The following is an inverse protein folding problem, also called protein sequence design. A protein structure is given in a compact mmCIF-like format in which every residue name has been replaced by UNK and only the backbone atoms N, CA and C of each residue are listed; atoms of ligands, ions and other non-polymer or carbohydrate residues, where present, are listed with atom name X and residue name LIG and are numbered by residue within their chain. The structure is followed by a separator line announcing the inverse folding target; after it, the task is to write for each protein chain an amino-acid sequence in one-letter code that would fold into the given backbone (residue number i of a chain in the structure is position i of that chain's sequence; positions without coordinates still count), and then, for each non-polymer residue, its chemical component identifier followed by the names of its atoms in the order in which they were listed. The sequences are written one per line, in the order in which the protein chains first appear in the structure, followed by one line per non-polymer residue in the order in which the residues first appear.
data_IF_537096087464
#
_entry.id   IF_537096087464
#
_cell.length_a   1.000
_cell.length_b   1.000
_cell.length_c   1.000
_cell.angle_alpha   90.00
_cell.angle_beta   90.00
_cell.angle_gamma   90.00
#
_symmetry.space_group_name_H-M   'P 1'
#
loop_
_entity.id
_entity.type
_entity.pdbx_description
1 polymer ?
#
# COMPACT_ATOMS: atom_id res chain seq x y z
N UNK A 1 -33.07 -3.95 -50.34
CA UNK A 1 -31.67 -3.78 -50.10
C UNK A 1 -31.33 -3.29 -48.55
N UNK A 2 -31.54 -2.88 -47.97
CA UNK A 2 -30.93 -2.29 -46.55
C UNK A 2 -30.88 -3.44 -45.36
N UNK A 3 -31.84 -4.14 -45.69
CA UNK A 3 -31.46 -5.38 -44.80
C UNK A 3 -30.70 -6.59 -44.50
N UNK A 4 -30.12 -6.59 -46.32
CA UNK A 4 -29.57 -7.62 -46.42
C UNK A 4 -27.61 -7.32 -46.33
N UNK A 5 -27.43 -5.58 -46.56
CA UNK A 5 -26.36 -4.83 -46.09
C UNK A 5 -26.17 -5.12 -44.38
N UNK A 6 -27.18 -4.49 -43.60
CA UNK A 6 -26.93 -4.94 -42.33
C UNK A 6 -26.42 -6.10 -41.93
N UNK A 7 -27.20 -7.24 -42.61
CA UNK A 7 -27.00 -8.69 -42.19
C UNK A 7 -25.43 -9.27 -42.37
N UNK A 8 -25.03 -8.30 -43.55
CA UNK A 8 -23.43 -8.50 -43.98
C UNK A 8 -22.54 -7.97 -43.37
N UNK A 9 -22.75 -6.50 -42.74
CA UNK A 9 -22.25 -5.73 -41.80
C UNK A 9 -21.98 -6.38 -40.45
N UNK A 10 -23.10 -6.87 -40.14
CA UNK A 10 -23.25 -7.69 -39.00
C UNK A 10 -22.48 -8.99 -38.94
N UNK A 11 -22.17 -9.88 -39.77
CA UNK A 11 -21.45 -10.74 -40.25
C UNK A 11 -20.01 -10.44 -40.26
N UNK A 12 -19.55 -9.12 -40.85
CA UNK A 12 -18.27 -8.82 -40.92
C UNK A 12 -17.44 -8.46 -39.37
N UNK A 13 -18.40 -7.98 -38.66
CA UNK A 13 -18.19 -7.67 -37.27
C UNK A 13 -18.29 -8.30 -36.55
N UNK A 14 -18.96 -9.55 -36.42
CA UNK A 14 -18.52 -10.48 -35.74
C UNK A 14 -17.04 -11.65 -36.01
N UNK A 15 -16.82 -11.40 -37.13
CA UNK A 15 -15.40 -11.99 -37.32
C UNK A 15 -14.20 -11.25 -37.13
N UNK A 16 -14.34 -9.67 -36.79
CA UNK A 16 -13.75 -8.65 -36.66
C UNK A 16 -13.17 -8.75 -35.06
N UNK A 17 -14.49 -9.25 -34.16
CA UNK A 17 -14.28 -9.40 -32.98
C UNK A 17 -13.80 -10.81 -32.20
N UNK A 18 -13.88 -11.49 -33.18
CA UNK A 18 -13.50 -13.01 -32.85
C UNK A 18 -11.83 -13.05 -33.25
N UNK A 19 -11.68 -12.45 -34.54
CA UNK A 19 -10.07 -12.04 -34.39
C UNK A 19 -9.18 -11.18 -33.51
N UNK A 20 -10.03 -10.13 -32.85
CA UNK A 20 -9.63 -9.41 -32.26
C UNK A 20 -9.61 -10.31 -30.61
N UNK A 21 -10.43 -10.86 -30.10
CA UNK A 21 -11.00 -11.75 -29.17
C UNK A 21 -9.31 -12.97 -28.95
N UNK A 22 -9.01 -13.59 -30.30
CA UNK A 22 -8.37 -14.82 -30.31
C UNK A 22 -6.85 -13.97 -29.77
N UNK A 23 -6.42 -12.72 -30.53
CA UNK A 23 -5.46 -11.51 -30.32
C UNK A 23 -5.14 -11.41 -29.00
N UNK A 24 -6.16 -10.61 -28.50
CA UNK A 24 -6.40 -10.02 -26.57
C UNK A 24 -5.91 -11.51 -25.87
N UNK A 25 -6.85 -12.82 -25.93
CA UNK A 25 -6.34 -13.82 -25.26
C UNK A 25 -5.10 -14.46 -25.64
N UNK A 26 -4.53 -14.71 -26.54
CA UNK A 26 -3.20 -14.67 -26.82
C UNK A 26 -2.27 -13.73 -26.31
N UNK A 27 -2.36 -12.48 -26.27
CA UNK A 27 -1.68 -11.50 -25.21
C UNK A 27 -2.01 -11.76 -23.64
N UNK A 28 -3.49 -11.92 -23.15
CA UNK A 28 -2.96 -12.49 -21.36
C UNK A 28 -2.02 -13.78 -21.79
N UNK A 29 -2.41 -14.80 -22.46
CA UNK A 29 -1.59 -15.69 -22.00
C UNK A 29 -0.35 -15.30 -21.71
N UNK A 30 0.33 -14.85 -22.83
CA UNK A 30 2.15 -14.54 -22.57
C UNK A 30 2.13 -13.51 -21.34
N UNK A 31 1.21 -12.30 -20.94
CA UNK A 31 1.73 -11.68 -20.01
C UNK A 31 0.88 -13.04 -18.26
N UNK A 32 0.80 -14.06 -18.57
CA UNK A 32 0.24 -14.79 -17.81
C UNK A 32 2.06 -15.86 -17.20
N UNK A 33 2.04 -15.74 -19.13
CA UNK A 33 3.53 -16.92 -18.72
C UNK A 33 5.02 -15.78 -18.41
N UNK A 34 5.72 -16.52 -17.20
CA UNK A 34 6.44 -16.32 -16.61
C UNK A 34 6.74 -16.28 -14.93
N UNK A 35 8.97 -16.24 -14.78
CA UNK A 35 8.92 -16.75 -13.30
C UNK A 35 7.91 -15.85 -12.51
N UNK A 36 7.94 -14.86 -13.15
CA UNK A 36 6.61 -14.17 -12.13
C UNK A 36 5.35 -13.84 -13.02
N UNK A 37 4.14 -14.23 -12.47
CA UNK A 37 3.17 -13.52 -13.30
C UNK A 37 2.80 -12.43 -13.32
N UNK A 38 3.29 -11.86 -14.53
CA UNK A 38 3.25 -9.97 -14.62
C UNK A 38 1.78 -9.61 -14.57
N UNK A 39 0.92 -10.18 -14.92
CA UNK A 39 -0.70 -9.60 -15.18
C UNK A 39 -0.93 -9.68 -13.76
N UNK A 40 -0.90 -10.85 -13.00
CA UNK A 40 -1.31 -10.80 -11.36
C UNK A 40 -0.80 -9.30 -10.98
N UNK A 41 0.24 -9.36 -10.79
CA UNK A 41 1.38 -8.00 -10.61
C UNK A 41 0.73 -7.23 -10.87
N UNK A 42 0.55 -6.69 -12.49
CA UNK A 42 -0.20 -5.14 -13.21
C UNK A 42 -1.55 -5.15 -12.04
N UNK A 43 -2.08 -6.23 -12.24
CA UNK A 43 -3.57 -6.20 -11.44
C UNK A 43 -3.94 -5.62 -10.39
N UNK A 44 -2.82 -6.53 -9.31
CA UNK A 44 -2.63 -6.02 -7.59
C UNK A 44 -2.64 -4.76 -7.61
N UNK A 45 -1.05 -4.47 -8.64
CA UNK A 45 -1.01 -2.84 -8.17
C UNK A 45 -2.15 -1.72 -8.91
N UNK A 46 -2.61 -2.09 -9.78
CA UNK A 46 -4.03 -1.10 -10.23
C UNK A 46 -5.02 -1.32 -9.28
N UNK A 47 -5.46 -2.11 -8.53
CA UNK A 47 -5.97 -2.70 -7.50
C UNK A 47 -5.79 -1.81 -6.25
N UNK A 48 -4.75 -2.01 -5.81
CA UNK A 48 -3.79 -1.35 -4.43
C UNK A 48 -3.69 -0.08 -4.67
N UNK A 49 -3.40 0.81 -6.17
CA UNK A 49 -3.96 2.31 -6.43
C UNK A 49 -4.88 2.58 -5.76
N UNK A 50 -5.74 2.05 -5.67
CA UNK A 50 -7.31 2.56 -5.36
C UNK A 50 -7.63 2.48 -3.70
N UNK A 51 -6.84 1.85 -3.04
CA UNK A 51 -7.11 1.54 -1.89
C UNK A 51 -6.69 3.00 -0.80
N UNK A 52 -7.48 3.59 -0.64
CA UNK A 52 -6.71 4.97 0.26
C UNK A 52 -5.54 4.53 1.48
N UNK A 53 -5.58 3.36 1.71
CA UNK A 53 -4.89 2.91 3.32
C UNK A 53 -3.67 2.31 2.39
N UNK A 54 -3.44 1.97 1.51
CA UNK A 54 -1.93 0.98 0.48
C UNK A 54 -1.63 2.45 0.07
N UNK A 55 -1.84 3.29 -0.29
CA UNK A 55 -1.69 4.83 -1.09
C UNK A 55 -0.89 5.44 0.15
N UNK A 56 -1.27 5.91 1.02
CA UNK A 56 -0.88 6.55 2.56
C UNK A 56 0.49 5.45 2.98
N UNK A 57 0.55 4.52 3.54
CA UNK A 57 1.46 3.18 3.80
C UNK A 57 2.47 3.83 2.62
N UNK A 58 2.28 3.43 1.23
CA UNK A 58 3.89 3.63 0.36
C UNK A 58 4.55 4.78 0.70
N UNK A 59 4.03 6.15 1.60
CA UNK A 59 4.69 7.04 1.55
C UNK A 59 5.49 7.20 2.89
N UNK A 60 4.79 6.16 3.79
CA UNK A 60 5.54 5.85 4.95
C UNK A 60 6.72 4.79 5.12
N UNK A 61 7.82 4.32 3.78
CA UNK A 61 8.83 3.71 3.32
C UNK A 61 9.47 4.69 3.28
N UNK A 62 10.31 5.47 3.72
CA UNK A 62 11.53 6.56 3.45
C UNK A 62 12.68 6.09 2.52
N UNK A 63 13.00 6.83 1.58
CA UNK A 63 14.01 6.08 0.47
C UNK A 63 15.27 7.30 0.87
N UNK A 64 16.54 6.90 0.72
CA UNK A 64 17.74 7.85 0.93
C UNK A 64 17.78 7.98 -0.82
N UNK A 65 17.78 9.22 -0.71
CA UNK A 65 18.33 9.79 -2.40
C UNK A 65 19.48 9.76 -2.53
N UNK A 66 20.46 9.67 -1.73
CA UNK A 66 21.87 9.54 -2.14
C UNK A 66 22.43 7.74 -2.50
N UNK A 67 21.46 6.88 -1.66
CA UNK A 67 22.09 5.53 -2.09
C UNK A 67 20.74 5.05 -3.32
N UNK A 68 19.82 5.49 -3.45
CA UNK A 68 18.91 5.15 -4.32
C UNK A 68 18.03 3.87 -3.60
N UNK A 69 18.16 3.59 -2.29
CA UNK A 69 17.30 2.67 -1.42
C UNK A 69 16.75 2.88 -0.26
N UNK A 70 15.77 1.85 -0.19
CA UNK A 70 14.49 2.28 0.92
C UNK A 70 15.40 2.03 2.24
N UNK A 71 15.10 2.94 3.58
CA UNK A 71 15.57 3.49 4.56
C UNK A 71 14.67 2.91 5.69
N UNK A 72 14.96 2.51 6.77
CA UNK A 72 14.02 2.36 7.68
C UNK A 72 13.84 4.01 8.16
N UNK A 73 13.00 3.51 9.13
CA UNK A 73 12.00 5.06 9.38
C UNK A 73 12.99 5.60 10.66
N UNK A 74 12.84 6.65 11.30
CA UNK A 74 13.58 7.23 12.49
C UNK A 74 12.49 6.77 14.01
N UNK A 75 12.63 6.69 14.91
CA UNK A 75 12.10 6.29 15.92
C UNK A 75 12.18 7.64 16.75
N UNK A 76 11.33 8.13 17.22
CA UNK A 76 11.58 9.04 18.80
C UNK A 76 11.30 8.50 19.88
N UNK A 77 12.08 9.11 21.13
CA UNK A 77 12.33 8.70 22.35
C UNK A 77 11.11 7.66 22.61
N UNK A 78 9.54 8.18 22.85
CA UNK A 78 8.68 7.50 22.87
C UNK A 78 8.90 6.62 22.76
N UNK A 79 8.72 6.09 20.95
CA UNK A 79 8.64 4.83 20.76
C UNK A 79 9.58 4.18 20.76
N UNK A 80 11.45 4.15 21.48
CA UNK A 80 12.22 3.94 21.61
C UNK A 80 11.81 2.99 23.14
N UNK A 81 11.30 4.00 24.03
CA UNK A 81 10.82 3.68 25.35
C UNK A 81 9.86 2.71 25.24
N UNK A 82 8.95 2.29 24.66
CA UNK A 82 7.76 1.16 24.19
C UNK A 82 8.45 0.42 23.31
N UNK A 83 9.23 -0.16 22.32
CA UNK A 83 9.72 -1.27 22.07
C UNK A 83 10.65 -1.72 23.32
N UNK A 84 10.89 -1.26 24.23
CA UNK A 84 12.07 -1.63 25.14
C UNK A 84 10.90 -2.26 26.64
N UNK A 85 9.86 -1.51 26.85
CA UNK A 85 8.78 -1.87 27.57
C UNK A 85 8.47 -3.07 27.10
N UNK A 86 8.00 -3.18 25.95
CA UNK A 86 6.92 -4.30 25.91
C UNK A 86 7.96 -5.55 25.05
N UNK A 87 9.21 -5.29 24.64
CA UNK A 87 10.72 -6.39 24.63
C UNK A 87 9.75 -6.60 22.51
N UNK A 88 9.88 -5.61 22.21
CA UNK A 88 9.71 -5.81 20.75
C UNK A 88 10.84 -5.14 19.81
N UNK A 89 10.67 -5.93 18.49
CA UNK A 89 11.96 -5.72 17.64
C UNK A 89 11.13 -4.63 17.04
N UNK A 90 12.19 -3.31 16.27
CA UNK A 90 12.19 -2.75 15.92
C UNK A 90 11.51 -2.61 14.14
N UNK A 91 11.54 -4.40 13.84
CA UNK A 91 10.97 -5.08 12.75
C UNK A 91 9.09 -5.25 12.60
N UNK A 92 9.14 -5.63 14.42
CA UNK A 92 7.50 -6.27 14.49
C UNK A 92 7.08 -5.12 14.72
N UNK A 93 6.68 -4.29 15.01
CA UNK A 93 6.47 -2.50 14.45
C UNK A 93 6.13 -2.35 12.60
N UNK A 94 7.49 -2.56 12.49
CA UNK A 94 7.58 -2.13 11.13
C UNK A 94 6.23 -2.80 9.87
N UNK A 95 6.27 -3.70 9.84
CA UNK A 95 5.53 -4.99 10.24
C UNK A 95 4.41 -4.52 9.42
N UNK A 96 3.92 -3.48 10.43
CA UNK A 96 2.46 -2.47 10.19
C UNK A 96 1.72 -2.28 8.87
N UNK A 97 3.18 -1.86 8.07
CA UNK A 97 3.12 -1.51 6.71
C UNK A 97 3.19 -2.04 5.64
N UNK A 98 3.09 -3.56 5.87
CA UNK A 98 2.87 -4.56 4.76
C UNK A 98 1.27 -4.63 4.71
N UNK A 99 0.50 -5.18 6.20
CA UNK A 99 -0.96 -5.46 5.39
C UNK A 99 -1.59 -4.59 6.32
N UNK A 100 -1.12 -3.59 7.04
CA UNK A 100 -1.87 -2.88 7.97
C UNK A 100 -3.14 -1.44 7.45
N UNK A 101 -4.06 -1.67 7.94
CA UNK A 101 -4.80 -0.44 7.59
C UNK A 101 -4.65 1.00 8.37
N UNK A 102 -4.85 2.10 7.21
CA UNK A 102 -4.59 3.54 8.13
C UNK A 102 -6.08 3.88 8.59
N UNK A 103 -5.83 4.06 10.05
CA UNK A 103 -7.35 5.07 10.77
C UNK A 103 -6.83 6.51 10.64
N UNK A 104 -7.99 6.75 9.21
CA UNK A 104 -8.15 8.40 8.75
C UNK A 104 -9.04 9.11 10.18
N UNK A 105 -9.61 8.15 11.24
CA UNK A 105 -9.96 8.83 12.28
C UNK A 105 -8.69 9.47 13.14
N UNK A 106 -8.11 9.23 13.53
CA UNK A 106 -7.16 8.88 14.52
C UNK A 106 -5.92 9.71 13.73
N UNK A 107 -5.93 9.82 12.46
CA UNK A 107 -4.91 10.80 11.61
C UNK A 107 -5.11 11.74 11.98
N UNK A 108 -4.05 12.55 11.39
CA UNK A 108 -4.12 13.91 11.33
C UNK A 108 -4.58 14.54 9.89
N UNK A 109 -5.65 15.49 9.71
CA UNK A 109 -5.93 16.27 8.44
C UNK A 109 -5.48 17.29 7.89
N UNK A 110 -4.09 17.88 8.61
CA UNK A 110 -3.39 18.79 8.70
C UNK A 110 -2.04 18.41 7.76
N UNK A 111 -1.47 19.01 7.22
CA UNK A 111 -0.29 18.25 6.19
C UNK A 111 1.17 19.11 6.46
N UNK A 112 0.82 20.05 7.11
CA UNK A 112 2.09 21.40 7.26
C UNK A 112 2.88 21.98 8.83
N UNK A 113 3.69 21.66 9.19
CA UNK A 113 4.91 20.76 8.04
C UNK A 113 4.95 19.43 7.69
N UNK A 114 4.42 18.78 8.94
CA UNK A 114 4.37 17.37 8.80
C UNK A 114 2.99 16.62 9.02
N UNK A 115 2.39 15.52 8.70
CA UNK A 115 1.57 14.72 8.60
C UNK A 115 1.94 13.13 9.51
N UNK A 116 0.59 13.42 10.79
CA UNK A 116 0.86 12.51 11.27
C UNK A 116 -0.57 11.22 10.60
N UNK A 117 0.44 9.66 10.76
CA UNK A 117 -0.69 8.43 10.04
C UNK A 117 -0.95 7.58 11.34
N UNK A 118 -2.06 7.01 11.54
CA UNK A 118 -2.16 5.85 12.09
C UNK A 118 -2.21 5.05 11.73
N UNK A 119 -1.84 3.32 11.80
CA UNK A 119 -1.79 2.20 11.01
C UNK A 119 -1.93 1.53 11.79
N UNK A 120 -2.70 0.56 11.54
CA UNK A 120 -3.28 -0.62 12.25
C UNK A 120 -3.49 -1.64 11.90
N UNK A 121 -2.56 -2.59 12.76
CA UNK A 121 -2.80 -4.23 12.73
C UNK A 121 -2.85 -5.17 12.96
N UNK A 122 -3.32 -6.44 13.04
CA UNK A 122 -3.64 -7.69 14.13
C UNK A 122 -2.70 -8.55 13.63
N UNK A 123 -1.14 -8.36 14.55
CA UNK A 123 -0.12 -9.41 14.59
C UNK A 123 0.13 -9.69 15.96
N UNK A 124 0.39 -11.06 16.09
CA UNK A 124 -0.09 -12.16 16.73
C UNK A 124 -0.92 -12.14 18.01
N UNK A 125 -2.62 -12.28 17.08
CA UNK A 125 -3.41 -11.40 17.94
C UNK A 125 -3.51 -10.95 18.81
N UNK A 126 -2.87 -9.89 18.69
CA UNK A 126 -2.70 -8.62 19.55
C UNK A 126 -2.67 -7.39 18.46
N UNK A 127 -3.45 -6.49 18.81
CA UNK A 127 -3.98 -5.12 18.18
C UNK A 127 -3.06 -4.16 18.27
N UNK A 128 -2.48 -4.22 17.00
CA UNK A 128 -0.86 -2.80 16.91
C UNK A 128 -1.49 -1.55 16.19
N UNK A 129 -1.57 -0.78 17.20
CA UNK A 129 -1.62 0.56 16.55
C UNK A 129 -0.58 1.95 16.74
N UNK A 130 0.37 1.61 15.57
CA UNK A 130 1.48 2.85 15.38
C UNK A 130 0.91 4.07 14.63
N UNK A 131 1.53 5.10 15.13
CA UNK A 131 1.94 6.28 15.01
C UNK A 131 2.96 6.71 14.11
N UNK A 132 3.37 6.94 12.76
CA UNK A 132 3.68 7.60 12.23
C UNK A 132 3.49 9.42 11.50
N UNK A 133 4.80 9.99 11.77
CA UNK A 133 4.53 11.37 11.30
C UNK A 133 5.19 11.42 9.84
N UNK A 134 5.33 11.99 9.01
CA UNK A 134 5.39 11.90 7.67
C UNK A 134 5.45 13.67 7.23
N UNK A 135 7.24 13.80 7.14
CA UNK A 135 7.48 15.26 6.65
C UNK A 135 7.53 15.46 4.77
N UNK A 136 6.78 16.18 4.77
CA UNK A 136 6.64 16.40 2.93
C UNK A 136 7.92 17.08 2.59
N UNK A 137 8.55 17.98 3.04
CA UNK A 137 9.48 18.91 2.42
C UNK A 137 10.73 17.67 2.22
N UNK A 138 11.05 16.84 3.64
CA UNK A 138 12.81 16.05 3.31
C UNK A 138 11.78 15.06 3.31
N UNK A 139 10.99 14.18 3.22
CA UNK A 139 10.60 12.91 2.92
C UNK A 139 10.78 12.06 3.80
N UNK A 140 11.74 12.26 4.89
CA UNK A 140 11.58 11.77 6.62
C UNK A 140 9.56 11.21 6.89
N UNK A 141 10.21 9.77 7.74
CA UNK A 141 9.46 9.03 8.18
C UNK A 141 9.68 8.84 9.77
N UNK A 142 9.02 9.00 11.09
CA UNK A 142 9.47 9.10 12.23
C UNK A 142 7.93 8.14 12.82
N UNK A 143 8.88 7.08 13.51
CA UNK A 143 7.61 6.76 14.28
C UNK A 143 7.83 7.57 15.79
N UNK A 144 6.69 7.74 15.98
CA UNK A 144 6.40 8.47 16.79
C UNK A 144 5.89 7.94 17.98
N UNK A 145 4.81 7.05 18.42
CA UNK A 145 4.52 5.90 19.92
C UNK A 145 4.10 4.64 18.78
N UNK A 146 3.63 3.79 19.82
CA UNK A 146 2.18 2.50 19.34
C UNK A 146 1.50 2.37 20.23
N UNK A 147 0.47 1.66 20.47
CA UNK A 147 -0.18 0.68 21.03
C UNK A 147 -0.20 -0.50 20.95
N UNK A 148 0.02 -1.48 22.34
CA UNK A 148 -0.63 -2.71 21.98
C UNK A 148 -1.86 -2.98 22.89
N UNK A 149 -2.62 -3.61 22.10
CA UNK A 149 -4.08 -4.00 22.63
C UNK A 149 -4.99 -2.99 23.45
N UNK A 150 -4.57 -1.97 23.22
CA UNK A 150 -5.45 -0.77 23.48
C UNK A 150 -4.79 -0.73 25.12
N UNK A 151 -3.80 -0.94 25.54
CA UNK A 151 -3.29 -0.32 26.39
C UNK A 151 -2.69 1.15 26.34
N UNK A 152 -3.08 1.81 27.47
CA UNK A 152 -2.88 3.24 27.81
C UNK A 152 -1.43 3.29 27.51
N UNK A 153 -1.01 4.25 26.62
CA UNK A 153 0.38 5.14 27.24
C UNK A 153 1.53 4.67 28.28
N UNK A 154 2.54 4.15 27.98
CA UNK A 154 3.82 4.08 28.53
C UNK A 154 4.85 4.88 27.87
N UNK A 155 5.19 5.41 28.63
CA UNK A 155 6.19 6.39 28.12
C UNK A 155 6.07 7.70 27.74
N UNK A 156 4.74 8.32 28.02
CA UNK A 156 4.35 9.71 28.14
C UNK A 156 5.20 10.64 29.36
N UNK A 157 5.84 11.30 28.89
CA UNK A 157 6.50 12.68 29.46
C UNK A 157 6.11 13.43 29.17
#
# INVERSE_FOLDING_TARGET
MKIIRKLFLKKGLAKRFYYFGIGFSLGLIFLSFGPENRLKKTFYAYIDYFSPSKRVISHLYPYDKKTNKKKDPNFSIEAECQLIYYDLKKSDILSVREDGKVNFNLSDKKSTPCQYFVVENNLLNSFLSVRFEYCFASGDVTVMSFTLNNEKNICDN
#
